data_IF_148778164204
#
_entry.id   IF_148778164204
#
_cell.length_a   1.000
_cell.length_b   1.000
_cell.length_c   1.000
_cell.angle_alpha   90.00
_cell.angle_beta   90.00
_cell.angle_gamma   90.00
#
_symmetry.space_group_name_H-M   'P 1'
#
loop_
_entity.id
_entity.type
_entity.pdbx_description
1 polymer ?
#
# COMPACT_ATOMS: atom_id res chain seq x y z
N UNK A 1 0.20 2.50 8.07
CA UNK A 1 0.01 3.78 7.14
C UNK A 1 1.11 4.44 7.11
N UNK A 2 2.06 4.46 5.94
CA UNK A 2 3.35 5.17 5.65
C UNK A 2 3.57 6.92 6.21
N UNK A 3 2.33 7.08 6.53
CA UNK A 3 2.18 8.44 6.94
C UNK A 3 2.79 8.43 8.00
N UNK A 4 2.29 8.12 8.88
CA UNK A 4 2.65 7.67 10.63
C UNK A 4 3.49 7.03 10.88
N UNK A 5 4.40 6.22 9.78
CA UNK A 5 5.44 5.45 10.49
C UNK A 5 6.52 6.19 10.18
N UNK A 6 6.03 6.87 9.43
CA UNK A 6 7.69 8.49 8.83
C UNK A 6 7.44 9.41 9.18
N UNK A 7 5.99 9.68 10.28
CA UNK A 7 5.67 11.04 10.77
C UNK A 7 6.73 11.93 11.62
N UNK A 8 7.01 12.98 11.80
CA UNK A 8 7.76 14.17 12.47
C UNK A 8 7.56 14.80 13.73
N UNK A 9 6.41 14.47 14.06
CA UNK A 9 5.45 15.32 15.29
C UNK A 9 5.34 14.39 16.37
N UNK A 10 6.31 13.24 16.67
CA UNK A 10 6.33 12.92 17.91
C UNK A 10 5.32 11.35 17.80
N UNK A 11 5.43 10.29 18.89
CA UNK A 11 4.74 9.03 19.05
C UNK A 11 3.28 9.38 19.06
N UNK A 12 2.56 10.06 19.86
CA UNK A 12 1.42 10.47 20.08
C UNK A 12 0.76 11.34 18.88
N UNK A 13 1.67 11.77 18.27
CA UNK A 13 1.24 11.65 16.80
C UNK A 13 0.20 10.91 15.74
N UNK A 14 -1.04 11.03 15.64
CA UNK A 14 -1.70 10.04 14.85
C UNK A 14 -2.56 10.75 13.36
N UNK A 15 -2.07 9.91 12.49
CA UNK A 15 -2.44 10.70 11.24
C UNK A 15 -3.70 10.64 11.23
N UNK A 16 -4.81 10.10 11.29
CA UNK A 16 -6.12 9.72 11.53
C UNK A 16 -6.94 10.60 12.59
N UNK A 17 -5.83 11.34 13.91
CA UNK A 17 -7.09 11.90 14.71
C UNK A 17 -6.47 13.69 14.21
N UNK A 18 -5.95 14.03 12.99
CA UNK A 18 -6.12 15.32 12.59
C UNK A 18 -7.35 16.05 12.19
N UNK A 19 -6.92 17.26 11.69
CA UNK A 19 -8.34 18.18 11.84
C UNK A 19 -8.55 18.17 10.46
N UNK A 20 -10.25 18.51 10.10
CA UNK A 20 -10.30 18.46 8.57
C UNK A 20 -9.27 19.43 7.70
N UNK A 21 -8.96 19.98 7.84
CA UNK A 21 -7.80 20.63 7.61
C UNK A 21 -6.41 20.31 6.99
N UNK A 22 -5.85 18.94 7.64
CA UNK A 22 -5.12 18.37 7.20
C UNK A 22 -5.74 17.65 6.03
N UNK A 23 -4.19 17.80 5.15
CA UNK A 23 -4.09 16.99 3.83
C UNK A 23 -3.19 15.65 4.17
N UNK A 24 -3.71 14.53 4.51
CA UNK A 24 -3.10 12.87 4.65
C UNK A 24 -2.47 12.85 3.14
N UNK A 25 -1.39 12.41 3.29
CA UNK A 25 -0.93 11.27 1.58
C UNK A 25 -1.36 10.50 2.03
N UNK A 26 -2.25 9.46 2.27
CA UNK A 26 -2.24 8.00 2.30
C UNK A 26 -4.03 7.88 2.81
N UNK A 27 -4.40 8.62 3.47
CA UNK A 27 -5.67 8.39 4.04
C UNK A 27 -6.93 8.10 3.18
N UNK A 28 -7.18 9.05 1.93
CA UNK A 28 -8.34 8.91 0.82
C UNK A 28 -7.78 7.90 0.09
N UNK A 29 -7.19 7.87 -0.62
CA UNK A 29 -6.72 6.81 -1.28
C UNK A 29 -6.94 5.54 -0.86
N UNK A 30 -6.26 5.19 0.97
CA UNK A 30 -6.97 4.29 1.40
C UNK A 30 -8.38 3.66 2.11
N UNK A 31 -8.62 4.25 1.97
CA UNK A 31 -10.49 4.65 2.52
C UNK A 31 -10.80 3.90 1.08
N UNK A 32 -10.47 4.40 0.05
CA UNK A 32 -10.88 4.03 -1.15
C UNK A 32 -10.69 2.62 -1.97
N UNK A 33 -10.06 2.07 -1.45
CA UNK A 33 -9.56 0.40 -1.73
C UNK A 33 -10.28 0.12 -0.79
N UNK A 34 -10.38 0.51 0.77
CA UNK A 34 -11.47 -0.40 1.72
C UNK A 34 -13.00 -0.36 1.54
N UNK A 35 -13.15 0.91 1.06
CA UNK A 35 -14.65 1.30 0.62
C UNK A 35 -14.72 0.12 -0.52
N UNK A 36 -14.16 0.39 -2.06
CA UNK A 36 -14.56 -0.69 -2.87
C UNK A 36 -14.35 -2.19 -2.27
N UNK A 37 -14.06 -2.93 -1.37
CA UNK A 37 -14.09 -3.48 -1.37
C UNK A 37 -15.33 -4.16 0.04
N UNK A 38 -15.96 -3.29 0.07
CA UNK A 38 -17.47 -3.23 0.48
C UNK A 38 -18.21 -3.29 -0.37
N UNK A 39 -18.12 -2.99 -1.63
CA UNK A 39 -18.85 -3.50 -2.44
C UNK A 39 -18.81 -4.48 -3.25
N UNK A 40 -17.24 -4.85 -3.31
CA UNK A 40 -16.78 -6.38 -3.65
C UNK A 40 -15.63 -6.49 -4.00
N UNK A 41 -15.31 -7.48 -3.83
CA UNK A 41 -13.74 -8.08 -4.37
C UNK A 41 -13.19 -7.65 -5.23
N UNK A 42 -13.77 -7.82 -6.54
CA UNK A 42 -13.31 -7.54 -7.70
C UNK A 42 -12.88 -5.96 -7.77
N UNK A 43 -13.64 -5.20 -7.33
CA UNK A 43 -13.71 -3.72 -7.18
C UNK A 43 -13.06 -3.12 -6.18
N UNK A 44 -12.60 -4.07 -5.10
CA UNK A 44 -11.00 -3.62 -4.19
C UNK A 44 -9.99 -3.94 -5.58
N UNK A 45 -9.54 -4.57 -6.16
CA UNK A 45 -8.60 -4.86 -6.79
C UNK A 45 -8.10 -3.72 -8.61
N UNK A 46 -9.80 -3.92 -8.91
CA UNK A 46 -10.12 -2.37 -9.64
C UNK A 46 -9.59 -1.22 -9.84
N UNK A 47 -10.27 -0.63 -8.25
CA UNK A 47 -9.90 0.42 -8.08
C UNK A 47 -8.37 0.49 -7.63
N UNK A 48 -7.81 -0.46 -6.41
CA UNK A 48 -6.28 -0.19 -6.03
C UNK A 48 -5.20 -0.25 -7.46
N UNK A 49 -5.65 -1.06 -8.26
CA UNK A 49 -5.09 -0.64 -9.72
C UNK A 49 -5.12 0.73 -10.46
N UNK A 50 -5.72 1.35 -10.05
CA UNK A 50 -6.38 2.26 -10.84
C UNK A 50 -5.74 3.45 -9.98
N UNK A 51 -5.81 3.35 -8.81
CA UNK A 51 -5.58 4.29 -8.16
C UNK A 51 -3.58 4.39 -8.09
N UNK A 52 -3.30 2.97 -7.95
CA UNK A 52 -1.87 2.83 -7.93
C UNK A 52 -1.16 3.24 -9.24
N UNK A 53 -1.86 3.38 -10.68
CA UNK A 53 -1.30 3.46 -11.79
C UNK A 53 -1.66 5.22 -12.05
N UNK A 54 -2.68 5.68 -11.69
CA UNK A 54 -2.98 7.62 -11.18
C UNK A 54 -1.95 8.16 -10.76
N UNK A 55 -1.79 7.52 -9.35
CA UNK A 55 -0.52 8.08 -8.56
C UNK A 55 1.21 7.80 -8.68
N UNK A 56 1.29 6.80 -9.59
CA UNK A 56 2.38 6.69 -9.73
C UNK A 56 3.00 6.00 -10.86
N UNK A 57 2.21 6.31 -12.18
CA UNK A 57 2.66 6.54 -13.68
C UNK A 57 2.17 7.86 -13.98
N UNK A 58 0.69 7.87 -14.07
CA UNK A 58 0.58 9.12 -14.04
C UNK A 58 0.22 10.67 -13.24
N UNK A 59 1.51 10.17 -12.09
CA UNK A 59 1.38 11.03 -11.74
C UNK A 59 0.80 12.23 -11.10
N UNK A 60 -0.85 11.26 -11.07
CA UNK A 60 -2.07 12.79 -10.43
C UNK A 60 -2.08 12.99 -9.11
N UNK A 61 -2.13 14.17 -8.64
CA UNK A 61 -2.49 14.43 -6.99
C UNK A 61 -3.97 13.49 -6.83
N UNK A 62 -3.68 12.25 -5.94
CA UNK A 62 -4.88 11.25 -5.34
C UNK A 62 -5.82 11.41 -4.06
N UNK A 63 -5.19 12.74 -3.04
CA UNK A 63 -5.10 12.87 -2.06
C UNK A 63 -6.45 13.79 -1.36
N UNK A 64 -7.39 14.08 -2.66
CA UNK A 64 -8.39 14.40 -2.13
C UNK A 64 -9.70 13.62 -2.21
N UNK A 65 -10.44 13.55 -1.55
CA UNK A 65 -12.30 12.76 -1.45
C UNK A 65 -12.83 12.46 -2.56
N UNK A 66 -12.79 13.72 -3.07
CA UNK A 66 -13.66 14.16 -4.86
C UNK A 66 -12.86 12.80 -5.57
N UNK A 67 -11.60 13.26 -5.44
CA UNK A 67 -10.63 12.59 -7.09
C UNK A 67 -10.89 11.22 -6.57
N UNK A 68 -10.97 10.42 -5.63
CA UNK A 68 -11.56 9.15 -5.22
C UNK A 68 -12.63 9.00 -5.10
N UNK A 69 -13.81 9.89 -5.46
CA UNK A 69 -15.12 9.23 -5.68
C UNK A 69 -14.96 9.21 -7.25
N UNK A 70 -14.23 10.48 -8.19
CA UNK A 70 -14.74 10.23 -9.45
C UNK A 70 -13.86 8.92 -10.07
N UNK A 71 -12.72 8.84 -9.52
CA UNK A 71 -11.93 7.30 -10.11
C UNK A 71 -12.94 6.28 -9.60
N UNK A 72 -13.70 6.11 -8.81
CA UNK A 72 -14.42 5.47 -8.32
C UNK A 72 -15.70 4.75 -9.46
N UNK A 73 -16.07 5.95 -9.60
CA UNK A 73 -17.36 5.86 -10.70
C UNK A 73 -17.04 5.64 -12.10
N UNK A 74 -15.43 5.97 -12.66
CA UNK A 74 -14.49 5.89 -13.63
C UNK A 74 -14.65 4.55 -13.57
N UNK A 75 -13.88 3.75 -12.51
CA UNK A 75 -14.24 2.01 -12.14
C UNK A 75 -15.12 1.30 -12.08
N UNK A 76 -16.21 2.03 -12.71
CA UNK A 76 -18.13 1.65 -12.65
C UNK A 76 -18.63 1.39 -11.29
N UNK A 77 -18.33 2.28 -10.40
CA UNK A 77 -18.96 1.71 -8.63
C UNK A 77 -19.80 3.00 -8.69
N UNK A 78 -21.43 2.51 -7.93
CA UNK A 78 -22.19 3.67 -7.85
C UNK A 78 -21.84 4.61 -6.92
N UNK A 79 -21.74 5.91 -7.52
CA UNK A 79 -21.15 7.09 -6.48
C UNK A 79 -21.94 7.20 -5.46
N UNK A 80 -23.27 6.88 -5.06
CA UNK A 80 -23.31 7.13 -4.15
C UNK A 80 -23.41 6.21 -2.83
N UNK A 81 -23.61 4.75 -3.20
CA UNK A 81 -23.33 3.44 -2.82
C UNK A 81 -21.37 3.53 -2.19
N UNK A 82 -20.49 4.22 -2.86
CA UNK A 82 -19.49 3.94 -2.66
C UNK A 82 -19.24 5.13 -1.68
N UNK A 83 -19.77 6.20 -1.82
CA UNK A 83 -19.89 7.74 -0.36
C UNK A 83 -19.36 7.39 0.47
N UNK A 84 -20.87 6.39 1.04
CA UNK A 84 -21.22 6.14 1.82
C UNK A 84 -20.53 4.72 2.68
N UNK A 85 -19.93 4.14 2.33
CA UNK A 85 -18.67 3.50 2.66
C UNK A 85 -17.60 4.39 2.74
N UNK A 86 -17.01 5.22 1.81
CA UNK A 86 -15.72 6.04 2.07
C UNK A 86 -16.05 6.82 3.01
N UNK A 87 -17.02 7.63 3.19
CA UNK A 87 -17.66 8.18 4.08
C UNK A 87 -17.65 7.66 5.75
N UNK A 88 -17.91 6.87 5.76
CA UNK A 88 -17.88 5.75 7.35
C UNK A 88 -16.83 5.54 7.81
N UNK A 89 -17.13 5.74 9.45
CA UNK A 89 -16.09 5.50 10.35
C UNK A 89 -15.36 3.41 9.88
N UNK A 90 -16.25 2.52 9.97
CA UNK A 90 -15.88 1.18 9.70
C UNK A 90 -14.33 1.51 8.74
N UNK A 91 -14.57 1.98 7.48
CA UNK A 91 -13.30 2.35 6.67
C UNK A 91 -12.17 2.86 7.35
N UNK A 92 -12.08 4.07 8.48
CA UNK A 92 -11.12 4.76 8.92
C UNK A 92 -10.68 3.37 10.54
N UNK A 93 -12.10 2.84 10.57
CA UNK A 93 -11.06 1.38 11.72
C UNK A 93 -10.42 0.54 10.97
N UNK A 94 -11.14 0.26 9.99
CA UNK A 94 -10.23 -1.23 9.33
C UNK A 94 -8.56 -0.47 8.36
N UNK A 95 -8.85 0.66 8.30
CA UNK A 95 -7.03 1.56 8.10
C UNK A 95 -6.70 1.51 9.59
N UNK A 96 -6.83 1.70 10.57
CA UNK A 96 -6.33 1.63 12.14
C UNK A 96 -6.21 0.54 12.77
N UNK A 97 -6.96 -0.51 12.48
CA UNK A 97 -6.56 -2.36 12.60
C UNK A 97 -5.45 -2.61 12.01
N UNK A 98 -5.99 -2.45 10.52
CA UNK A 98 -4.34 -3.03 9.74
C UNK A 98 -3.42 -2.02 10.09
N UNK A 99 -3.15 -1.08 10.09
CA UNK A 99 -2.29 -0.30 10.82
C UNK A 99 -1.44 -0.91 12.22
N UNK A 100 -2.54 -1.40 12.77
CA UNK A 100 -1.06 -1.25 14.58
C UNK A 100 -1.44 -2.81 14.20
N UNK A 101 -1.85 -3.66 13.29
CA UNK A 101 -1.42 -5.17 13.19
C UNK A 101 0.13 -5.09 12.44
N UNK A 102 0.15 -4.06 11.25
CA UNK A 102 1.10 -4.35 10.96
C UNK A 102 2.68 -3.95 11.90
N UNK A 103 2.17 -3.08 12.99
CA UNK A 103 3.37 -2.51 13.96
C UNK A 103 3.46 -3.69 14.35
N UNK A 104 2.50 -4.56 15.13
CA UNK A 104 2.77 -5.95 16.00
C UNK A 104 3.54 -6.82 15.54
N UNK A 105 3.64 -6.70 14.06
CA UNK A 105 4.40 -7.43 13.13
C UNK A 105 5.37 -7.07 12.56
N UNK A 106 5.96 -5.60 13.30
CA UNK A 106 7.64 -4.79 13.38
C UNK A 106 7.17 -4.24 11.46
N UNK A 107 6.14 -4.13 11.13
CA UNK A 107 6.59 -3.70 9.69
C UNK A 107 6.52 -2.14 9.50
N UNK A 108 7.83 -1.80 8.88
CA UNK A 108 8.78 -0.70 8.85
C UNK A 108 8.38 0.07 7.69
N UNK A 109 7.77 -0.44 6.02
CA UNK A 109 7.72 -0.17 4.97
C UNK A 109 7.19 -0.44 3.73
N UNK A 110 7.28 -0.05 3.06
CA UNK A 110 6.58 -0.90 1.57
C UNK A 110 7.32 -0.92 0.60
N UNK A 111 7.03 -1.95 -0.60
CA UNK A 111 6.39 -2.92 0.22
C UNK A 111 6.72 -3.83 0.78
N UNK A 112 5.53 -4.69 1.74
CA UNK A 112 5.94 -5.56 2.86
C UNK A 112 4.72 -6.85 2.30
N UNK A 113 5.20 -7.79 2.40
CA UNK A 113 4.26 -9.34 2.26
C UNK A 113 4.61 -10.03 3.40
N UNK A 114 2.92 -10.25 3.87
CA UNK A 114 2.81 -11.17 4.87
C UNK A 114 1.76 -12.12 4.66
N UNK A 115 2.75 -13.26 5.05
CA UNK A 115 1.40 -14.62 5.71
C UNK A 115 1.75 -15.38 6.66
N UNK A 116 1.33 -16.40 7.26
CA UNK A 116 1.52 -16.93 8.29
C UNK A 116 2.72 -17.96 8.18
N UNK A 117 2.40 -18.71 6.50
CA UNK A 117 3.72 -19.07 5.35
C UNK A 117 4.86 -18.38 5.95
N UNK A 118 5.21 -17.25 5.57
CA UNK A 118 5.83 -16.46 4.77
C UNK A 118 6.91 -16.19 5.90
N UNK A 119 5.83 -15.53 6.79
CA UNK A 119 6.41 -14.22 7.95
C UNK A 119 6.58 -12.81 7.12
N UNK A 120 6.77 -11.90 7.84
CA UNK A 120 7.01 -10.63 7.01
C UNK A 120 8.22 -10.72 6.30
N UNK A 121 8.37 -10.29 5.23
CA UNK A 121 9.05 -9.94 3.96
C UNK A 121 8.89 -8.39 3.75
N UNK A 122 9.93 -7.27 3.49
CA UNK A 122 10.12 -6.28 3.15
C UNK A 122 10.88 -6.93 2.13
N UNK A 123 10.49 -6.13 0.64
CA UNK A 123 10.80 -6.28 -0.66
C UNK A 123 11.36 -4.79 -1.21
N UNK A 124 12.25 -4.81 -1.77
CA UNK A 124 13.10 -3.28 -2.48
C UNK A 124 13.71 -4.04 -3.62
N UNK A 125 13.06 -3.31 -4.71
CA UNK A 125 13.21 -4.03 -6.26
C UNK A 125 12.51 -3.15 -6.76
N UNK A 126 13.59 -3.19 -8.30
CA UNK A 126 12.79 -2.67 -9.56
C UNK A 126 11.29 -3.08 -10.41
N UNK A 127 10.32 -2.72 -10.76
CA UNK A 127 9.45 -3.78 -11.28
C UNK A 127 10.44 -4.58 -12.78
N UNK A 128 9.60 -6.25 -12.52
CA UNK A 128 10.87 -6.84 -13.50
C UNK A 128 9.68 -6.91 -14.61
N UNK A 129 10.52 -6.96 -15.83
CA UNK A 129 9.84 -7.45 -17.32
C UNK A 129 8.26 -8.28 -16.83
N UNK A 130 7.44 -8.19 -17.85
CA UNK A 130 6.10 -9.01 -17.30
C UNK A 130 5.78 -10.13 -17.32
N UNK A 131 6.93 -11.18 -18.39
CA UNK A 131 6.95 -12.23 -18.46
C UNK A 131 7.73 -12.64 -17.60
N UNK A 132 8.57 -12.23 -16.59
CA UNK A 132 9.42 -12.74 -15.29
C UNK A 132 8.56 -12.93 -14.08
N UNK A 133 7.37 -11.96 -14.03
CA UNK A 133 6.93 -11.10 -12.45
C UNK A 133 6.89 -12.24 -12.09
N UNK A 134 6.03 -13.69 -12.52
CA UNK A 134 5.60 -14.67 -11.72
C UNK A 134 6.90 -15.53 -11.47
N UNK A 135 8.24 -15.47 -12.04
CA UNK A 135 9.39 -16.52 -11.77
C UNK A 135 10.17 -15.39 -10.72
N UNK A 136 10.45 -14.54 -10.65
CA UNK A 136 10.50 -13.23 -9.69
C UNK A 136 9.82 -13.96 -8.48
N UNK A 137 8.24 -13.56 -8.35
CA UNK A 137 7.97 -13.62 -7.39
C UNK A 137 8.00 -15.06 -6.45
N UNK A 138 8.09 -16.22 -7.19
CA UNK A 138 8.41 -17.58 -6.84
C UNK A 138 9.93 -17.68 -6.22
N UNK A 139 10.96 -16.69 -7.21
CA UNK A 139 12.38 -16.48 -6.09
C UNK A 139 12.37 -15.98 -4.49
N UNK A 140 11.33 -14.66 -4.90
CA UNK A 140 11.10 -14.26 -3.31
C UNK A 140 10.34 -14.90 -2.52
N UNK A 141 9.80 -16.02 -2.66
CA UNK A 141 8.73 -16.89 -1.35
C UNK A 141 9.86 -17.84 -1.39
N UNK A 142 10.70 -18.25 -2.05
CA UNK A 142 11.75 -19.74 -2.28
C UNK A 142 13.09 -18.94 -0.98
N UNK A 143 13.29 -17.99 -1.09
CA UNK A 143 14.24 -17.30 0.12
C UNK A 143 13.60 -17.10 1.26
N UNK A 144 12.19 -16.98 1.52
CA UNK A 144 11.66 -16.72 2.79
C UNK A 144 10.90 -17.71 3.21
N UNK A 145 10.31 -18.84 2.32
CA UNK A 145 9.80 -20.16 2.86
C UNK A 145 10.52 -20.57 4.02
N UNK A 146 10.30 -21.23 4.91
CA UNK A 146 11.55 -22.44 5.79
C UNK A 146 12.89 -21.59 5.90
N UNK A 147 13.24 -20.48 5.79
CA UNK A 147 14.62 -20.15 5.90
C UNK A 147 14.96 -18.86 6.74
N UNK A 148 14.56 -19.28 7.90
CA UNK A 148 14.76 -18.42 9.14
C UNK A 148 15.92 -17.64 9.87
N UNK A 149 17.34 -18.23 8.82
CA UNK A 149 18.79 -17.98 9.15
C UNK A 149 18.81 -16.62 8.21
N UNK A 150 18.06 -16.16 7.55
CA UNK A 150 17.97 -14.85 6.11
C UNK A 150 17.29 -13.75 6.88
N UNK A 151 18.54 -12.91 7.25
CA UNK A 151 18.01 -11.48 7.54
C UNK A 151 17.89 -10.47 6.58
N UNK A 152 18.94 -10.29 5.93
CA UNK A 152 18.61 -9.21 5.39
C UNK A 152 19.76 -9.67 3.66
N UNK A 153 19.39 -9.90 2.64
CA UNK A 153 19.99 -10.03 1.16
C UNK A 153 19.85 -8.39 0.37
N UNK A 154 20.95 -8.16 0.18
CA UNK A 154 21.33 -6.75 0.02
C UNK A 154 22.44 -6.58 -0.95
N UNK A 155 22.52 -6.14 -2.08
CA UNK A 155 23.45 -5.51 -3.06
C UNK A 155 23.94 -4.22 -2.29
N UNK A 156 25.16 -4.00 -3.17
CA UNK A 156 25.89 -2.33 -2.32
C UNK A 156 25.03 -1.05 -2.34
N UNK A 157 24.93 -0.03 -2.08
CA UNK A 157 24.40 0.72 -2.83
C UNK A 157 25.53 1.75 -3.61
N UNK A 158 24.63 2.55 -4.32
CA UNK A 158 25.77 3.58 -5.65
C UNK A 158 26.63 4.18 -4.76
N UNK A 159 28.22 4.25 -5.46
CA UNK A 159 28.59 3.72 -6.68
C UNK A 159 28.34 1.80 -6.94
N UNK A 160 27.87 1.42 -7.92
CA UNK A 160 27.82 -0.20 -8.04
C UNK A 160 29.28 -0.15 -8.67
N UNK A 161 29.63 -1.26 -8.40
CA UNK A 161 30.66 -2.14 -9.71
C UNK A 161 30.42 -2.07 -11.13
N UNK A 162 30.99 -1.86 -12.14
CA UNK A 162 30.72 -1.48 -13.17
C UNK A 162 30.25 -3.24 -13.58
N UNK A 163 29.13 -3.12 -14.40
CA UNK A 163 28.61 -4.19 -15.14
C UNK A 163 27.41 -4.38 -14.19
N UNK A 164 27.01 -4.04 -13.33
CA UNK A 164 25.85 -4.23 -12.14
C UNK A 164 24.11 -3.80 -12.76
N UNK A 165 24.44 -2.80 -13.98
CA UNK A 165 23.41 -2.71 -14.79
C UNK A 165 22.97 -3.05 -16.24
N UNK A 166 23.83 -3.94 -16.59
CA UNK A 166 24.33 -4.86 -17.54
C UNK A 166 23.82 -5.88 -18.34
#
# INVERSE_FOLDING_TARGET
>A
MLEQVNNKNGDDWKAWEQSSDYISRGIWPLRGGIASSYISEDYRDIFSNAIMEKKHVDRHDVRSREYVIDLAVECGMNKNEFSKYLDSDQTMDSIIQDHLFAEKLGIFGTPTFYSDTLGVLFVKMFTPPKEESVEVFNHLLGVSENKKYLGEIKRPQPPWPRGAID
#
